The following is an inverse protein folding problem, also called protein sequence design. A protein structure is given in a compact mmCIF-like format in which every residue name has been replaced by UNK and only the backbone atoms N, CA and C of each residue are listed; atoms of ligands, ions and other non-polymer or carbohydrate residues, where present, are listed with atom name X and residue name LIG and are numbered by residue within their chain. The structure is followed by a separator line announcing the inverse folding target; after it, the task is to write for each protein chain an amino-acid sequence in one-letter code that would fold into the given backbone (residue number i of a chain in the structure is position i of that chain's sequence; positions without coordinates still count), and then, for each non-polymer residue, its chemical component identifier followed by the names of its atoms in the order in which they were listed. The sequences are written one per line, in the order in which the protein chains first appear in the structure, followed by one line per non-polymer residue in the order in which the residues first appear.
data_IF_755631774359
#
_entry.id   IF_755631774359
#
_cell.length_a   1.000
_cell.length_b   1.000
_cell.length_c   1.000
_cell.angle_alpha   90.00
_cell.angle_beta   90.00
_cell.angle_gamma   90.00
#
_symmetry.space_group_name_H-M   'P 1'
#
loop_
_entity.id
_entity.type
_entity.pdbx_description
1 polymer ?
#
# COMPACT_ATOMS: atom_id res chain seq x y z
N UNK A 1 12.19 4.30 -9.96
CA UNK A 1 10.41 5.20 -9.09
C UNK A 1 9.86 4.14 -9.85
N UNK A 2 8.89 3.64 -8.78
CA UNK A 2 8.18 2.85 -9.18
C UNK A 2 6.84 3.60 -9.91
N UNK A 3 6.39 3.31 -11.18
CA UNK A 3 4.99 3.93 -11.59
C UNK A 3 3.84 3.18 -10.65
N UNK A 4 3.59 3.61 -9.44
CA UNK A 4 2.31 2.90 -8.96
C UNK A 4 1.09 4.05 -10.02
N UNK A 5 0.87 4.80 -10.51
CA UNK A 5 0.25 5.42 -11.35
C UNK A 5 -0.30 4.45 -12.57
N UNK A 6 0.38 4.04 -13.14
CA UNK A 6 0.50 2.91 -13.72
C UNK A 6 -0.20 1.71 -13.81
N UNK A 7 0.46 1.50 -12.59
CA UNK A 7 0.09 0.26 -11.98
C UNK A 7 -1.57 0.26 -11.41
N UNK A 8 -2.28 1.07 -11.07
CA UNK A 8 -3.11 1.33 -10.74
C UNK A 8 -4.38 1.62 -11.68
N UNK A 9 -3.70 2.61 -12.97
CA UNK A 9 -4.29 2.09 -13.90
C UNK A 9 -4.42 1.40 -14.58
N UNK A 10 -3.68 0.69 -14.97
CA UNK A 10 -4.31 -1.27 -15.37
C UNK A 10 -4.83 -1.60 -14.13
N UNK A 11 -4.55 -2.11 -13.37
CA UNK A 11 -5.52 -2.40 -12.63
C UNK A 11 -6.98 -1.99 -12.21
N UNK A 12 -7.16 -0.82 -12.53
CA UNK A 12 -9.14 -0.34 -12.54
C UNK A 12 -9.66 -0.88 -14.50
N UNK A 13 -8.58 -1.12 -15.53
CA UNK A 13 -9.56 -1.58 -16.45
C UNK A 13 -9.29 -2.89 -16.73
N UNK A 14 -8.69 -3.89 -16.09
CA UNK A 14 -9.23 -4.90 -15.82
C UNK A 14 -10.69 -5.22 -14.98
N UNK A 15 -11.57 -6.34 -15.71
CA UNK A 15 -12.39 -6.50 -15.11
C UNK A 15 -12.35 -7.02 -13.62
N UNK A 16 -13.07 -6.76 -12.23
CA UNK A 16 -13.49 -6.92 -10.96
C UNK A 16 -12.40 -5.71 -10.76
N UNK A 17 -11.04 -4.97 -11.39
CA UNK A 17 -10.51 -4.01 -10.58
C UNK A 17 -9.93 -4.44 -9.17
N UNK A 18 -9.57 -5.61 -9.35
CA UNK A 18 -8.72 -6.05 -8.28
C UNK A 18 -7.05 -6.72 -8.73
N UNK A 19 -6.09 -6.79 -8.08
CA UNK A 19 -4.92 -7.43 -8.40
C UNK A 19 -5.18 -8.23 -7.00
N UNK A 20 -4.30 -9.43 -7.30
CA UNK A 20 -3.91 -10.92 -6.39
C UNK A 20 -2.78 -10.29 -6.17
N UNK A 21 -2.24 -10.26 -4.70
CA UNK A 21 -0.80 -10.56 -4.46
C UNK A 21 -0.53 -11.95 -4.00
N UNK A 22 0.79 -12.27 -4.45
CA UNK A 22 0.78 -13.78 -3.79
C UNK A 22 2.60 -13.74 -2.97
N UNK A 23 1.99 -14.63 -1.92
CA UNK A 23 3.01 -14.67 -1.38
C UNK A 23 3.04 -15.89 -0.15
N UNK A 24 4.64 -16.43 0.55
CA UNK A 24 4.39 -16.84 1.55
C UNK A 24 4.31 -16.88 2.83
N UNK A 25 4.27 -17.88 3.85
CA UNK A 25 4.42 -17.29 5.71
C UNK A 25 5.79 -16.76 5.63
N UNK A 26 6.53 -16.95 5.14
CA UNK A 26 7.96 -16.15 5.62
C UNK A 26 8.20 -14.77 5.29
N UNK A 27 7.53 -14.96 4.10
CA UNK A 27 7.44 -13.33 3.75
C UNK A 27 6.55 -12.54 4.63
N UNK A 28 5.09 -13.48 4.35
CA UNK A 28 3.83 -12.51 5.03
C UNK A 28 4.43 -12.15 6.47
N UNK A 29 4.73 -12.90 7.51
CA UNK A 29 5.13 -12.83 8.91
C UNK A 29 6.38 -11.47 8.99
N UNK A 30 7.44 -11.63 8.03
CA UNK A 30 8.23 -10.60 8.10
C UNK A 30 7.63 -9.14 7.22
N UNK A 31 7.29 -8.84 6.57
CA UNK A 31 7.19 -7.87 5.31
C UNK A 31 5.55 -7.48 5.18
N UNK A 32 4.71 -8.33 5.90
CA UNK A 32 2.90 -7.34 6.40
C UNK A 32 3.38 -6.48 7.47
N UNK A 33 2.42 -5.58 7.07
CA UNK A 33 2.14 -4.80 8.06
C UNK A 33 0.75 -3.82 7.57
N UNK A 34 -0.10 -3.51 8.51
CA UNK A 34 -1.42 -3.17 8.58
C UNK A 34 -1.15 -1.56 8.79
N UNK A 35 -1.88 -0.92 8.55
CA UNK A 35 -1.70 0.51 9.01
C UNK A 35 -3.35 0.21 10.20
N UNK A 36 -2.95 0.53 11.16
CA UNK A 36 -3.90 0.97 11.85
C UNK A 36 -3.69 0.49 13.68
N UNK A 37 -4.17 1.55 14.48
CA UNK A 37 -3.70 1.21 15.97
C UNK A 37 -4.43 -0.28 16.41
N UNK A 38 -5.26 -0.92 16.15
CA UNK A 38 -5.69 -2.20 16.45
C UNK A 38 -4.97 -3.47 15.98
N UNK A 39 -3.90 -3.35 14.76
CA UNK A 39 -3.34 -4.52 14.60
C UNK A 39 -1.90 -4.24 15.23
N UNK A 40 -1.52 -2.72 15.54
CA UNK A 40 -0.16 -2.57 15.99
C UNK A 40 0.16 -2.22 17.43
N UNK A 41 -0.48 -3.36 18.06
CA UNK A 41 -0.61 -3.70 19.15
C UNK A 41 0.44 -3.26 20.03
N UNK A 42 1.97 -3.70 19.68
CA UNK A 42 3.00 -3.13 20.13
C UNK A 42 3.64 -1.71 20.38
N UNK A 43 3.24 -1.47 18.78
CA UNK A 43 3.62 0.27 18.74
C UNK A 43 2.37 1.22 19.90
N UNK A 44 1.28 0.72 19.95
CA UNK A 44 0.22 1.45 20.41
C UNK A 44 0.56 1.40 22.13
N UNK A 45 1.11 0.35 22.64
CA UNK A 45 1.00 0.07 24.13
C UNK A 45 2.60 -0.44 24.61
N UNK A 46 3.75 0.75 23.38
CA UNK A 46 5.13 1.19 23.61
C UNK A 46 5.83 -0.06 24.19
N UNK A 47 5.57 -1.32 23.56
CA UNK A 47 6.27 -2.89 23.81
C UNK A 47 7.46 -2.92 23.12
N UNK A 48 8.63 -2.20 23.32
CA UNK A 48 9.72 -2.21 22.63
C UNK A 48 10.58 -3.38 22.72
N UNK A 49 10.68 -4.12 23.33
CA UNK A 49 10.87 -5.63 23.50
C UNK A 49 9.87 -6.87 22.43
N UNK A 50 8.70 -6.45 22.58
CA UNK A 50 8.00 -7.00 21.30
C UNK A 50 8.10 -6.81 20.36
N UNK A 51 8.14 -5.24 20.04
CA UNK A 51 8.66 -4.33 18.57
C UNK A 51 10.00 -5.22 18.35
N UNK A 52 11.39 -5.45 18.90
CA UNK A 52 12.64 -5.96 18.54
C UNK A 52 12.36 -7.01 17.81
N UNK A 53 11.64 -8.18 19.09
CA UNK A 53 11.19 -9.61 18.45
C UNK A 53 10.44 -9.88 17.32
N UNK A 54 9.31 -8.83 17.15
CA UNK A 54 8.61 -8.62 15.61
C UNK A 54 9.51 -8.86 14.47
N UNK A 55 10.53 -7.72 14.86
CA UNK A 55 11.63 -7.47 13.73
C UNK A 55 12.43 -8.30 13.36
N UNK A 56 12.69 -9.49 14.47
CA UNK A 56 13.82 -10.45 14.52
C UNK A 56 13.32 -11.51 13.72
N UNK A 57 12.01 -11.89 14.04
CA UNK A 57 11.45 -13.32 13.61
C UNK A 57 10.37 -13.06 13.44
N UNK A 58 9.86 -11.71 12.66
CA UNK A 58 8.50 -11.73 12.81
C UNK A 58 7.22 -11.65 13.36
N UNK A 59 6.32 -11.34 12.29
CA UNK A 59 4.85 -10.78 13.11
C UNK A 59 3.69 -11.92 12.90
N UNK A 60 4.42 -12.75 13.54
CA UNK A 60 3.21 -14.41 13.51
C UNK A 60 1.63 -13.98 13.72
N UNK A 61 1.46 -13.40 14.80
CA UNK A 61 0.48 -13.07 15.63
C UNK A 61 -0.36 -11.99 14.63
N UNK A 62 0.16 -10.75 13.38
CA UNK A 62 -0.43 -10.14 12.56
C UNK A 62 -0.82 -10.96 11.23
N UNK A 63 0.02 -11.69 10.53
CA UNK A 63 0.13 -12.41 9.80
C UNK A 63 -1.43 -13.91 9.99
N UNK A 64 -1.21 -14.26 10.83
CA UNK A 64 -2.60 -14.97 11.48
C UNK A 64 -3.49 -14.54 11.46
N UNK A 65 -3.81 -13.48 12.15
CA UNK A 65 -5.07 -12.48 12.57
C UNK A 65 -5.90 -12.01 11.29
N UNK A 66 -4.79 -11.28 10.65
CA UNK A 66 -4.81 -11.33 9.17
C UNK A 66 -5.89 -12.49 8.63
N UNK A 67 -4.80 -13.57 8.07
CA UNK A 67 -5.59 -14.90 7.45
C UNK A 67 -6.63 -15.60 8.52
N UNK A 68 -7.05 -15.13 9.50
CA UNK A 68 -8.50 -15.58 10.15
C UNK A 68 -9.82 -14.23 10.12
N UNK A 69 -9.12 -13.30 9.93
CA UNK A 69 -10.50 -12.14 10.31
C UNK A 69 -10.16 -11.81 8.57
N UNK A 70 -9.47 -11.77 8.09
CA UNK A 70 -9.80 -11.13 6.62
C UNK A 70 -10.49 -12.34 5.09
N UNK A 71 -11.48 -11.45 4.56
CA UNK A 71 -12.50 -12.44 3.89
C UNK A 71 -11.79 -12.34 2.30
N UNK A 72 -10.60 -11.37 2.00
CA UNK A 72 -9.88 -11.07 0.72
C UNK A 72 -8.77 -11.73 0.90
N UNK A 73 -8.27 -12.86 1.51
CA UNK A 73 -6.75 -13.52 2.21
C UNK A 73 -7.45 -14.87 2.11
N UNK A 74 -6.56 -15.98 1.30
CA UNK A 74 -6.48 -17.66 0.63
C UNK A 74 -5.39 -18.17 0.96
N UNK A 75 -5.33 -19.25 1.77
CA UNK A 75 -3.87 -20.10 2.09
C UNK A 75 -4.12 -20.71 1.38
N UNK A 76 -3.09 -21.80 1.09
CA UNK A 76 -3.15 -23.28 0.40
C UNK A 76 -1.47 -23.91 0.61
N UNK A 77 -1.25 -25.39 0.43
CA UNK A 77 -0.10 -25.94 0.32
C UNK A 77 0.51 -26.16 -0.62
N UNK A 78 -0.18 -25.71 -1.72
CA UNK A 78 -0.07 -25.84 -3.54
C UNK A 78 -0.58 -24.93 -4.58
N UNK A 79 -0.36 -24.31 -5.44
CA UNK A 79 -0.59 -23.27 -6.85
C UNK A 79 -1.87 -23.45 -6.92
N UNK A 80 -1.84 -24.98 -7.12
CA UNK A 80 -3.66 -25.36 -8.11
C UNK A 80 -4.31 -25.35 -7.03
N UNK A 81 -4.16 -25.69 -5.75
CA UNK A 81 -5.47 -25.28 -4.37
C UNK A 81 -5.33 -23.73 -4.48
N UNK A 82 -4.77 -22.57 -4.11
CA UNK A 82 -4.70 -21.52 -3.81
C UNK A 82 -5.29 -21.07 -5.57
N UNK A 83 -4.99 -21.29 -6.52
CA UNK A 83 -5.59 -20.92 -7.48
C UNK A 83 -7.48 -21.08 -6.82
N UNK A 84 -7.73 -22.23 -7.66
CA UNK A 84 -8.92 -22.85 -6.54
C UNK A 84 -9.64 -22.31 -5.91
N UNK A 85 -9.08 -21.45 -4.75
CA UNK A 85 -9.80 -20.79 -3.46
C UNK A 85 -9.66 -19.53 -3.83
N UNK A 86 -8.38 -18.70 -4.48
CA UNK A 86 -8.86 -17.39 -5.33
C UNK A 86 -10.33 -17.58 -6.43
N UNK A 87 -9.86 -18.52 -7.21
CA UNK A 87 -11.31 -18.77 -7.72
C UNK A 87 -12.78 -18.76 -7.55
N UNK A 88 -13.00 -19.30 -6.42
CA UNK A 88 -14.18 -19.40 -5.13
C UNK A 88 -14.91 -17.62 -4.64
N UNK A 89 -13.82 -17.11 -4.69
CA UNK A 89 -13.90 -15.50 -3.85
C UNK A 89 -14.62 -14.47 -5.28
N UNK A 90 -13.58 -15.31 -6.52
CA UNK A 90 -14.19 -14.47 -8.06
C UNK A 90 -14.98 -15.26 -8.79
N UNK A 91 -16.31 -14.17 -8.93
CA UNK A 91 -17.29 -14.98 -10.22
C UNK A 91 -16.74 -14.36 -11.59
N UNK A 92 -16.67 -12.78 -12.08
CA UNK A 92 -16.38 -12.43 -12.95
C UNK A 92 -14.81 -12.64 -13.98
N UNK A 93 -13.87 -13.25 -13.13
CA UNK A 93 -12.89 -13.69 -13.70
C UNK A 93 -11.98 -14.75 -13.04
N UNK A 94 -11.56 -15.67 -13.87
CA UNK A 94 -11.10 -16.97 -13.14
C UNK A 94 -9.00 -16.60 -13.39
N UNK A 95 -8.78 -16.86 -12.48
CA UNK A 95 -7.38 -17.14 -12.12
C UNK A 95 -7.21 -18.45 -12.85
N UNK A 96 -6.50 -18.07 -14.00
CA UNK A 96 -5.37 -19.87 -14.57
C UNK A 96 -4.42 -20.27 -13.66
N UNK A 97 -4.62 -21.90 -13.17
CA UNK A 97 -3.79 -22.03 -12.96
C UNK A 97 -2.10 -22.59 -13.32
N UNK A 98 -2.38 -22.99 -14.04
CA UNK A 98 -1.11 -23.37 -15.03
C UNK A 98 -0.67 -21.94 -15.28
N UNK A 99 -1.15 -20.69 -15.62
CA UNK A 99 -0.19 -19.25 -16.06
C UNK A 99 -0.06 -19.05 -14.73
N UNK A 100 -0.36 -18.85 -13.39
CA UNK A 100 0.09 -18.42 -11.36
C UNK A 100 1.16 -19.24 -11.52
N UNK A 101 1.08 -20.51 -12.12
CA UNK A 101 2.25 -21.89 -11.60
C UNK A 101 3.66 -21.30 -12.27
N UNK A 102 2.99 -21.05 -13.89
CA UNK A 102 4.40 -20.70 -14.44
C UNK A 102 5.16 -19.30 -14.66
N UNK A 103 4.41 -18.37 -13.67
CA UNK A 103 4.60 -17.11 -13.74
C UNK A 103 5.59 -17.34 -11.68
N UNK A 104 5.01 -17.89 -11.29
CA UNK A 104 5.73 -18.36 -10.18
C UNK A 104 6.74 -19.01 -10.31
N UNK A 105 7.18 -19.93 -11.05
CA UNK A 105 8.19 -20.90 -11.48
C UNK A 105 9.02 -19.89 -12.05
N UNK A 106 9.10 -18.94 -12.60
CA UNK A 106 9.82 -18.14 -13.70
C UNK A 106 10.76 -17.25 -12.44
N UNK A 107 9.97 -16.52 -11.78
CA UNK A 107 10.08 -16.13 -10.43
C UNK A 107 11.34 -16.44 -9.72
N UNK A 108 11.05 -17.90 -9.61
CA UNK A 108 11.75 -18.56 -8.43
C UNK A 108 13.05 -19.22 -9.24
N UNK A 109 12.69 -19.25 -10.02
CA UNK A 109 14.35 -19.69 -11.32
C UNK A 109 14.79 -18.40 -11.03
N UNK A 110 14.64 -17.14 -11.49
CA UNK A 110 15.71 -16.24 -11.19
C UNK A 110 16.30 -16.07 -9.71
N UNK A 111 15.48 -16.34 -8.70
CA UNK A 111 16.46 -16.15 -7.36
C UNK A 111 17.24 -17.29 -7.20
N UNK A 112 16.96 -18.78 -7.79
CA UNK A 112 18.01 -19.98 -8.15
C UNK A 112 18.85 -19.75 -8.47
N UNK A 113 19.10 -18.61 -9.55
CA UNK A 113 20.11 -18.25 -10.66
C UNK A 113 21.03 -17.10 -9.70
N UNK A 114 20.21 -16.35 -8.95
CA UNK A 114 21.19 -15.11 -7.74
C UNK A 114 21.22 -13.87 -8.20
N UNK A 115 21.56 -12.99 -7.42
CA UNK A 115 21.23 -11.62 -7.83
C UNK A 115 22.05 -10.77 -9.30
N UNK A 116 23.00 -11.44 -9.75
CA UNK A 116 23.78 -11.37 -10.91
C UNK A 116 22.69 -11.28 -11.79
N UNK A 117 21.65 -12.07 -12.28
CA UNK A 117 21.19 -12.59 -13.02
C UNK A 117 19.52 -12.01 -12.71
N UNK A 118 18.96 -11.19 -12.03
CA UNK A 118 17.79 -10.48 -11.71
C UNK A 118 17.24 -9.75 -12.87
N UNK A 119 16.22 -10.22 -13.56
CA UNK A 119 15.89 -9.39 -14.72
C UNK A 119 14.68 -8.77 -14.89
N UNK A 120 13.74 -9.98 -13.95
CA UNK A 120 12.79 -9.76 -12.86
C UNK A 120 12.94 -8.48 -12.32
N UNK A 121 11.66 -7.15 -12.49
CA UNK A 121 11.76 -6.12 -12.71
C UNK A 121 11.50 -5.76 -10.44
N UNK A 122 10.36 -6.84 -10.11
CA UNK A 122 10.42 -6.82 -8.55
C UNK A 122 11.25 -7.45 -7.98
N UNK A 123 12.36 -8.41 -8.80
CA UNK A 123 14.20 -8.58 -7.65
C UNK A 123 14.96 -7.31 -7.68
N UNK A 124 14.58 -6.64 -9.25
CA UNK A 124 15.57 -5.77 -9.45
C UNK A 124 15.05 -4.30 -8.39
N UNK A 125 14.00 -3.99 -8.39
CA UNK A 125 13.77 -3.37 -7.27
C UNK A 125 13.58 -4.18 -5.47
N UNK A 126 13.43 -4.92 -5.44
CA UNK A 126 13.99 -5.29 -4.60
C UNK A 126 15.15 -5.85 -3.91
N UNK A 127 16.06 -6.03 -4.95
CA UNK A 127 17.60 -5.35 -4.62
C UNK A 127 18.18 -3.64 -4.25
N UNK A 128 17.02 -2.98 -4.90
CA UNK A 128 17.44 -1.46 -4.64
C UNK A 128 16.63 -1.04 -3.47
N UNK A 129 15.63 -1.41 -2.72
CA UNK A 129 15.15 -1.32 -2.15
C UNK A 129 16.06 -2.09 -0.19
N UNK A 130 16.94 -2.84 -0.74
CA UNK A 130 17.52 -3.85 0.27
C UNK A 130 19.16 -2.43 0.07
N UNK A 131 19.06 -1.44 -0.69
CA UNK A 131 20.16 -0.76 -0.19
C UNK A 131 20.30 -0.25 0.76
N UNK A 132 18.77 0.52 1.26
CA UNK A 132 18.69 1.17 2.31
C UNK A 132 18.51 0.30 3.64
N UNK A 133 19.36 0.64 4.43
CA UNK A 133 19.09 -0.30 5.89
C UNK A 133 18.05 -0.80 6.55
N UNK A 134 16.79 0.34 6.56
CA UNK A 134 15.76 0.26 7.36
C UNK A 134 14.90 -0.70 6.34
N UNK A 135 15.00 -1.08 5.31
CA UNK A 135 14.38 -1.64 4.28
C UNK A 135 14.97 -3.33 4.40
N UNK A 136 16.04 -3.42 4.18
CA UNK A 136 16.98 -4.58 4.58
C UNK A 136 16.64 -5.62 5.52
N UNK A 137 16.52 -4.76 6.41
CA UNK A 137 15.85 -5.54 7.62
C UNK A 137 14.62 -5.90 7.87
N UNK A 138 13.64 -4.94 6.99
CA UNK A 138 11.87 -5.17 7.10
C UNK A 138 12.00 -6.71 5.85
N UNK A 139 12.69 -6.59 5.25
CA UNK A 139 12.17 -7.98 3.78
C UNK A 139 13.30 -9.07 3.71
N UNK A 140 12.57 -9.65 3.54
CA UNK A 140 13.19 -10.93 3.07
C UNK A 140 14.86 -11.20 1.97
N UNK A 141 15.46 -11.68 2.30
CA UNK A 141 16.30 -11.90 1.22
C UNK A 141 16.24 -12.86 0.53
N UNK A 142 15.15 -11.93 -0.93
CA UNK A 142 15.13 -12.93 -2.41
C UNK A 142 14.13 -14.22 -1.87
N UNK A 143 13.44 -14.22 -0.99
CA UNK A 143 12.56 -15.28 -0.71
C UNK A 143 11.78 -16.12 -2.02
N UNK A 144 12.07 -17.12 -2.34
CA UNK A 144 11.25 -17.54 -3.66
C UNK A 144 9.76 -18.21 -3.02
N UNK A 145 8.83 -17.88 -3.66
CA UNK A 145 7.37 -18.09 -3.67
C UNK A 145 7.04 -19.49 -2.92
N UNK A 146 7.63 -20.50 -3.78
CA UNK A 146 6.78 -21.68 -3.68
C UNK A 146 8.07 -22.53 -3.03
N UNK A 147 8.79 -21.77 -1.96
CA UNK A 147 9.56 -22.63 -1.18
C UNK A 147 8.77 -23.64 -0.02
N UNK A 148 9.16 -25.02 -0.12
CA UNK A 148 8.31 -25.98 1.28
C UNK A 148 8.72 -25.68 2.28
N UNK A 149 9.88 -25.11 2.41
CA UNK A 149 10.16 -24.26 4.22
C UNK A 149 9.66 -22.97 4.12
N UNK A 150 8.71 -22.39 3.22
CA UNK A 150 8.61 -20.96 3.62
C UNK A 150 7.01 -21.10 3.72
N UNK A 151 6.48 -22.32 3.19
CA UNK A 151 4.77 -22.60 3.51
C UNK A 151 4.12 -21.81 4.53
N UNK A 152 2.39 -21.90 4.29
CA UNK A 152 1.76 -21.79 3.43
C UNK A 152 1.85 -20.59 2.40
N UNK A 153 1.22 -21.00 1.40
CA UNK A 153 1.14 -19.95 0.19
C UNK A 153 0.29 -19.18 0.88
N UNK A 154 0.17 -17.83 0.04
CA UNK A 154 -0.92 -16.97 0.88
C UNK A 154 -1.10 -16.30 -0.43
N UNK A 155 -2.53 -15.72 -0.61
CA UNK A 155 -2.94 -14.69 -1.83
C UNK A 155 -4.01 -13.22 -1.19
N UNK A 156 -3.74 -12.39 -1.60
CA UNK A 156 -4.31 -11.10 -1.09
C UNK A 156 -5.12 -10.88 -1.90
N UNK A 157 -6.40 -10.56 -2.08
CA UNK A 157 -6.96 -9.84 -2.80
C UNK A 157 -7.32 -8.10 -2.77
N UNK A 158 -6.37 -7.53 -3.45
CA UNK A 158 -6.36 -6.12 -3.18
C UNK A 158 -7.20 -5.07 -4.23
N UNK A 159 -7.98 -4.32 -3.58
CA UNK A 159 -8.67 -3.23 -4.07
C UNK A 159 -8.09 -1.70 -4.24
N UNK A 160 -8.33 -1.23 -5.45
CA UNK A 160 -7.61 0.29 -5.17
C UNK A 160 -8.63 1.00 -4.76
N UNK A 161 -7.93 2.06 -3.47
CA UNK A 161 -8.90 2.79 -2.31
C UNK A 161 -8.05 4.15 -2.36
N UNK A 162 -9.18 4.61 -2.87
CA UNK A 162 -8.91 6.16 -2.75
C UNK A 162 -8.86 6.93 -1.54
N UNK A 163 -7.88 7.22 -0.86
CA UNK A 163 -7.25 7.31 0.35
C UNK A 163 -7.64 9.17 0.44
N UNK A 164 -7.34 9.96 -0.71
CA UNK A 164 -7.36 11.32 -0.53
C UNK A 164 -7.58 12.18 -1.32
N UNK A 165 -8.71 13.30 -1.29
CA UNK A 165 -8.63 14.15 -2.48
C UNK A 165 -7.86 15.19 -2.89
N UNK A 166 -7.53 15.21 -4.13
CA UNK A 166 -6.61 16.25 -4.25
C UNK A 166 -7.15 17.91 -4.79
N UNK A 167 -7.68 17.25 -5.24
CA UNK A 167 -9.39 18.49 -5.50
C UNK A 167 -9.94 19.10 -4.38
N UNK A 168 -10.85 20.37 -4.88
CA UNK A 168 -11.22 21.00 -3.76
C UNK A 168 -11.39 22.04 -3.74
N UNK A 169 -12.30 23.23 -3.17
CA UNK A 169 -12.67 24.47 -2.92
C UNK A 169 -11.36 25.33 -3.33
N UNK A 170 -11.67 26.29 -4.14
CA UNK A 170 -10.62 27.10 -5.03
C UNK A 170 -10.34 28.27 -3.28
N UNK A 171 -9.07 28.52 -3.29
CA UNK A 171 -8.85 29.46 -2.30
C UNK A 171 -7.79 30.33 -2.25
N UNK A 172 -7.78 31.64 -1.95
CA UNK A 172 -7.02 32.55 -2.30
C UNK A 172 -5.82 32.12 -0.84
N UNK A 173 -4.58 33.42 -0.81
CA UNK A 173 -3.53 33.44 0.04
C UNK A 173 -4.23 33.48 1.86
N UNK A 174 -5.62 33.84 1.66
CA UNK A 174 -5.85 34.30 3.16
C UNK A 174 -7.09 33.07 2.87
N UNK A 175 -7.26 32.07 2.47
CA UNK A 175 -7.73 30.85 2.72
C UNK A 175 -9.77 31.35 2.34
N UNK A 176 -9.84 32.33 2.05
CA UNK A 176 -11.10 33.32 1.69
C UNK A 176 -11.78 32.01 0.12
N UNK A 177 -13.13 31.60 0.17
CA UNK A 177 -13.41 30.74 -0.88
C UNK A 177 -13.79 32.12 -2.14
N UNK A 178 -13.05 31.04 -3.27
CA UNK A 178 -13.18 32.00 -4.33
C UNK A 178 -14.43 31.63 -5.23
N UNK A 179 -15.19 32.77 -5.97
CA UNK A 179 -16.49 32.29 -7.20
C UNK A 179 -15.74 32.04 -8.24
N UNK A 180 -16.62 31.81 -9.02
CA UNK A 180 -16.39 31.45 -10.70
C UNK A 180 -16.01 32.60 -11.29
N UNK A 181 -15.72 33.77 -11.00
CA UNK A 181 -14.99 34.85 -11.48
C UNK A 181 -13.72 35.27 -10.58
N UNK A 182 -13.13 33.96 -9.65
CA UNK A 182 -11.89 34.38 -8.64
C UNK A 182 -11.97 35.37 -7.51
N UNK A 183 -13.73 35.86 -7.24
CA UNK A 183 -13.67 36.97 -6.48
C UNK A 183 -14.29 36.32 -4.98
N UNK A 184 -13.36 36.99 -3.41
CA UNK A 184 -13.49 35.99 -3.05
C UNK A 184 -15.07 36.32 -2.17
N UNK A 185 -15.84 35.22 -1.69
CA UNK A 185 -17.14 35.23 -1.16
C UNK A 185 -16.82 35.60 0.37
N UNK A 186 -17.69 36.43 0.80
CA UNK A 186 -17.67 37.27 2.28
C UNK A 186 -17.98 36.46 2.90
N UNK A 187 -17.21 36.09 4.17
CA UNK A 187 -17.46 35.59 5.55
C UNK A 187 -17.08 33.64 5.08
N UNK A 188 -16.71 33.12 3.79
CA UNK A 188 -17.08 31.56 3.74
C UNK A 188 -15.22 31.50 3.14
N UNK A 189 -14.88 30.36 4.28
CA UNK A 189 -13.59 30.08 4.21
C UNK A 189 -13.14 28.53 4.47
N UNK A 190 -12.17 28.35 3.34
CA UNK A 190 -12.19 26.63 3.36
C UNK A 190 -10.33 26.12 3.59
N UNK A 191 -10.51 25.34 4.58
CA UNK A 191 -8.67 24.82 4.67
C UNK A 191 -9.07 23.01 4.52
N UNK A 192 -7.57 22.24 4.82
CA UNK A 192 -7.28 20.96 4.60
C UNK A 192 -7.62 20.54 3.67
N UNK A 193 -8.19 19.15 3.70
CA UNK A 193 -8.86 18.55 2.59
C UNK A 193 -10.09 18.79 1.62
N UNK A 194 -10.76 19.42 2.07
CA UNK A 194 -12.18 20.22 1.22
C UNK A 194 -11.51 21.57 0.45
N UNK A 195 -9.94 21.69 0.87
CA UNK A 195 -9.54 23.11 -0.13
C UNK A 195 -8.35 22.07 -0.98
N UNK A 196 -8.35 20.76 -0.98
CA UNK A 196 -7.45 20.14 -1.53
C UNK A 196 -6.11 19.86 -0.87
N UNK A 197 -6.17 19.98 1.03
CA UNK A 197 -5.09 20.15 1.68
C UNK A 197 -4.11 21.39 1.30
N UNK A 198 -4.60 22.30 1.84
CA UNK A 198 -4.39 23.58 1.70
C UNK A 198 -4.01 25.11 0.71
N UNK A 199 -5.59 24.58 -0.23
CA UNK A 199 -6.02 25.52 -1.04
C UNK A 199 -5.71 26.16 -2.13
N UNK A 200 -6.38 26.50 -3.30
CA UNK A 200 -5.53 26.96 -4.36
C UNK A 200 -4.97 26.04 -5.42
N UNK A 201 -5.08 24.92 -5.10
CA UNK A 201 -4.39 23.47 -6.11
C UNK A 201 -2.96 23.19 -5.32
N UNK A 202 -2.58 23.49 -4.12
CA UNK A 202 -1.31 23.45 -3.79
C UNK A 202 -0.47 21.98 -4.49
N UNK A 203 -1.10 20.99 -4.43
CA UNK A 203 -1.28 19.37 -5.01
C UNK A 203 -0.92 19.12 -5.78
N UNK A 204 -2.07 19.88 -6.78
CA UNK A 204 -1.59 19.49 -8.36
C UNK A 204 -2.80 18.71 -8.81
N UNK A 205 -2.76 17.88 -9.47
CA UNK A 205 -2.39 16.32 -9.46
C UNK A 205 -2.01 15.04 -9.40
N UNK A 206 -1.04 16.11 -8.24
CA UNK A 206 0.00 14.43 -7.23
C UNK A 206 0.18 15.27 -5.94
N UNK A 207 0.56 14.64 -5.14
CA UNK A 207 1.00 15.08 -3.69
C UNK A 207 2.28 14.74 -3.56
N UNK A 208 3.07 15.67 -2.90
CA UNK A 208 4.55 14.55 -1.64
C UNK A 208 3.59 14.13 -1.26
N UNK A 209 4.80 12.79 -0.72
CA UNK A 209 4.16 12.09 1.02
C UNK A 209 4.65 13.23 1.63
N UNK A 210 3.84 13.19 3.19
CA UNK A 210 3.92 13.77 4.13
C UNK A 210 3.48 15.25 4.30
N UNK A 211 3.06 16.01 3.06
CA UNK A 211 2.62 17.41 2.64
C UNK A 211 1.03 17.46 3.43
N UNK A 212 0.42 16.63 3.43
CA UNK A 212 -0.74 17.15 3.57
C UNK A 212 -1.05 17.88 4.91
N UNK A 213 -0.80 17.00 6.18
CA UNK A 213 -1.07 17.76 7.76
C UNK A 213 -0.25 19.03 7.54
N UNK A 214 0.42 19.13 7.14
CA UNK A 214 1.85 20.58 7.19
C UNK A 214 0.36 21.59 6.72
N UNK A 215 -0.05 21.33 5.51
CA UNK A 215 -1.14 22.09 4.60
C UNK A 215 -1.97 22.16 5.64
N UNK A 216 -2.74 21.50 6.07
CA UNK A 216 -4.07 21.48 6.79
C UNK A 216 -3.26 22.45 8.13
N UNK A 217 -2.51 22.07 8.52
CA UNK A 217 -2.08 22.94 9.77
C UNK A 217 -2.02 24.88 9.73
N UNK A 218 -1.01 24.83 8.51
CA UNK A 218 -0.87 25.71 8.17
C UNK A 218 -1.67 27.22 7.46
N UNK A 219 -2.91 26.71 6.81
CA UNK A 219 -3.90 26.53 6.29
C UNK A 219 -5.16 27.45 7.21
N UNK A 220 -5.10 25.97 8.48
CA UNK A 220 -5.98 26.58 9.43
C UNK A 220 -5.62 27.72 10.18
N UNK A 221 -4.31 27.73 10.27
CA UNK A 221 -3.80 28.95 10.99
C UNK A 221 -4.01 30.43 10.34
N UNK A 222 -4.02 30.45 9.01
CA UNK A 222 -3.47 31.34 7.58
C UNK A 222 -5.55 31.79 7.69
N UNK A 223 -6.05 31.19 7.93
CA UNK A 223 -7.67 31.37 7.77
C UNK A 223 -7.95 31.75 8.96
N UNK A 224 -7.97 31.64 10.04
CA UNK A 224 -8.19 31.90 11.57
C UNK A 224 -7.26 33.48 11.26
N UNK A 225 -6.40 33.48 10.97
CA UNK A 225 -5.90 34.86 11.01
C UNK A 225 -6.69 36.09 9.92
N UNK A 226 -7.01 35.54 9.31
CA UNK A 226 -7.48 36.54 7.91
C UNK A 226 -9.24 36.67 8.36
N UNK A 227 -9.77 35.98 9.41
CA UNK A 227 -11.20 35.74 10.31
C UNK A 227 -10.51 37.53 11.17
N UNK A 228 -9.74 36.84 11.84
CA UNK A 228 -9.71 37.82 13.23
C UNK A 228 -9.53 39.55 12.67
N UNK A 229 -8.70 39.50 11.35
CA UNK A 229 -8.14 41.00 10.61
C UNK A 229 -9.75 41.53 10.06
#
# INVERSE_FOLDING_TARGET
YTDTRYLVEQICRQPGQFSWQILNWKIAIKELAVSGCDYMTAFREKKKLRMLKELLFGNKELAGRLIREATDIVTADSVQELAAKMNVLETGHQVDPELLEAEIAAYDAEIARGPAYFVDEQLRRLMNFRTYRGDRLRLCKYQAINDPNAQPLIAIREFILSRKSLGGIQTDLQCRVLDRQGAPIPGLYAVGEAAGFGGGGIHGRRSLEGSFLGSCVLTGRRAARAIAD
#
